data_IF_202743262796
#
_entry.id   IF_202743262796
#
_cell.length_a   1.000
_cell.length_b   1.000
_cell.length_c   1.000
_cell.angle_alpha   90.00
_cell.angle_beta   90.00
_cell.angle_gamma   90.00
#
_symmetry.space_group_name_H-M   'P 1'
#
loop_
_entity.id
_entity.type
_entity.pdbx_description
1 polymer ?
#
# COMPACT_ATOMS: atom_id res chain seq x y z
N UNK A 1 6.30 -2.14 32.45
CA UNK A 1 5.27 -2.73 31.73
C UNK A 1 5.90 -1.52 30.51
N UNK A 2 5.99 -2.03 29.39
CA UNK A 2 6.30 -1.35 27.90
C UNK A 2 5.25 -0.51 27.63
N UNK A 3 5.65 1.05 27.06
CA UNK A 3 4.52 1.87 26.20
C UNK A 3 4.01 1.00 25.17
N UNK A 4 2.69 1.07 24.78
CA UNK A 4 1.78 0.70 24.14
C UNK A 4 2.20 1.98 22.91
N UNK A 5 1.64 0.69 21.58
CA UNK A 5 1.16 1.65 20.25
C UNK A 5 0.36 2.90 20.53
N UNK A 6 -0.76 2.58 21.39
CA UNK A 6 -1.76 3.44 21.46
C UNK A 6 -1.26 4.13 22.65
N UNK A 7 -0.47 4.55 23.58
CA UNK A 7 0.28 5.27 24.86
C UNK A 7 0.90 6.20 23.94
N UNK A 8 2.17 5.68 22.75
CA UNK A 8 2.58 6.77 21.66
C UNK A 8 1.96 7.24 21.39
N UNK A 9 0.42 7.23 20.75
CA UNK A 9 0.23 7.83 19.81
C UNK A 9 -0.71 8.97 20.43
N UNK A 10 -1.25 8.27 21.47
CA UNK A 10 -1.49 9.73 22.47
C UNK A 10 -1.05 10.57 22.97
N UNK A 11 0.54 10.47 23.10
CA UNK A 11 1.57 11.34 23.25
C UNK A 11 2.00 12.13 22.57
N UNK A 12 1.74 11.73 21.25
CA UNK A 12 1.92 12.73 20.19
C UNK A 12 1.57 13.83 19.78
N UNK A 13 1.77 14.63 19.00
CA UNK A 13 1.27 16.05 18.12
C UNK A 13 -0.30 15.09 17.47
N UNK A 14 -1.84 15.90 16.89
CA UNK A 14 -2.15 15.39 15.41
C UNK A 14 -1.52 15.94 14.19
N UNK A 15 -0.43 16.72 13.85
CA UNK A 15 0.33 16.59 12.73
C UNK A 15 1.06 15.38 12.40
N UNK A 16 2.15 14.77 13.54
CA UNK A 16 3.04 13.93 13.48
C UNK A 16 2.17 12.53 13.36
N UNK A 17 0.84 12.59 14.10
CA UNK A 17 0.01 11.05 13.72
C UNK A 17 -0.54 11.05 12.37
N UNK A 18 -0.79 12.49 11.91
CA UNK A 18 -1.41 12.81 10.49
C UNK A 18 -0.44 12.19 9.26
N UNK A 19 0.85 12.53 9.51
CA UNK A 19 2.35 12.46 8.83
C UNK A 19 2.49 10.89 8.87
N UNK A 20 2.38 10.36 9.93
CA UNK A 20 2.66 8.87 10.20
C UNK A 20 1.62 7.79 9.64
N UNK A 21 0.56 7.94 9.57
CA UNK A 21 -0.65 7.40 8.69
C UNK A 21 -0.69 7.60 7.46
N UNK A 22 -0.21 8.49 6.76
CA UNK A 22 -0.26 8.52 5.22
C UNK A 22 1.54 8.21 4.83
N UNK A 23 1.98 8.26 5.76
CA UNK A 23 3.09 7.22 5.26
C UNK A 23 2.95 5.81 5.25
N UNK A 24 1.99 5.31 6.47
CA UNK A 24 1.72 3.90 6.54
C UNK A 24 1.15 3.52 5.26
N UNK A 25 0.21 4.44 4.92
CA UNK A 25 -0.61 4.10 3.64
C UNK A 25 0.12 4.23 2.50
N UNK A 26 0.64 4.47 2.20
CA UNK A 26 2.02 4.71 1.07
C UNK A 26 3.01 3.14 1.35
N UNK A 27 3.41 3.29 2.36
CA UNK A 27 4.55 1.75 2.36
C UNK A 27 3.21 0.67 2.77
N UNK A 28 1.73 0.31 3.16
CA UNK A 28 1.19 -0.66 2.47
C UNK A 28 0.61 -0.65 0.60
N UNK A 29 0.68 0.34 0.21
CA UNK A 29 0.36 0.39 -1.03
C UNK A 29 1.66 -0.20 -1.89
N UNK A 30 2.66 0.10 -1.57
CA UNK A 30 3.97 -0.03 -1.78
C UNK A 30 4.26 -1.35 -1.46
N UNK A 31 4.32 -2.35 -0.36
CA UNK A 31 4.07 -3.47 0.07
C UNK A 31 3.56 -4.87 -0.99
N UNK A 32 2.30 -4.23 -1.07
CA UNK A 32 0.94 -4.95 -1.33
C UNK A 32 1.20 -4.81 -3.14
N UNK A 33 1.79 -3.79 -3.95
CA UNK A 33 2.39 -3.94 -5.43
C UNK A 33 3.68 -4.68 -5.68
N UNK A 34 5.06 -4.69 -4.77
CA UNK A 34 5.68 -5.55 -4.32
C UNK A 34 5.27 -7.01 -4.49
N UNK A 35 4.29 -7.74 -3.90
CA UNK A 35 4.22 -8.43 -3.52
C UNK A 35 3.24 -9.79 -4.93
N UNK A 36 2.32 -8.41 -5.31
CA UNK A 36 2.16 -8.66 -6.84
C UNK A 36 2.69 -8.75 -7.96
N UNK A 37 3.93 -8.18 -7.85
CA UNK A 37 5.09 -7.87 -9.00
C UNK A 37 6.66 -9.08 -8.19
N UNK A 38 6.21 -9.60 -7.55
CA UNK A 38 6.66 -11.47 -7.02
C UNK A 38 6.54 -12.21 -7.11
N UNK A 39 5.42 -12.34 -7.69
CA UNK A 39 4.52 -13.62 -8.22
C UNK A 39 4.56 -13.88 -9.83
N UNK A 40 5.40 -12.62 -10.57
CA UNK A 40 5.85 -12.81 -11.68
C UNK A 40 7.24 -13.08 -12.09
N UNK A 41 8.22 -13.37 -11.04
CA UNK A 41 9.07 -14.30 -11.08
C UNK A 41 10.61 -13.14 -11.28
N UNK A 42 10.85 -12.73 -10.18
CA UNK A 42 12.35 -12.23 -10.52
C UNK A 42 12.30 -12.53 -9.02
N UNK A 43 13.99 -13.38 -8.88
CA UNK A 43 14.62 -13.82 -7.09
C UNK A 43 14.60 -12.23 -6.66
N UNK A 44 14.48 -10.91 -6.80
CA UNK A 44 14.84 -10.10 -6.60
C UNK A 44 13.49 -9.23 -6.25
N UNK A 45 14.01 -7.94 -5.53
CA UNK A 45 12.31 -7.13 -4.56
C UNK A 45 12.34 -6.43 -6.00
N UNK A 46 11.33 -6.44 -7.20
CA UNK A 46 10.94 -5.48 -7.75
C UNK A 46 11.18 -4.20 -7.46
N UNK A 47 12.48 -3.07 -8.05
CA UNK A 47 12.36 -1.58 -7.84
C UNK A 47 10.83 -1.46 -8.27
N UNK A 48 9.76 -0.20 -8.07
CA UNK A 48 8.41 0.46 -8.22
C UNK A 48 8.70 1.86 -8.83
N UNK A 49 8.88 2.19 -9.61
CA UNK A 49 8.71 3.90 -9.60
C UNK A 49 8.12 4.89 -8.91
N UNK A 50 8.29 5.94 -8.77
CA UNK A 50 7.57 6.41 -7.57
C UNK A 50 6.39 7.07 -8.01
N UNK A 51 6.85 8.01 -9.41
CA UNK A 51 5.69 8.28 -10.05
C UNK A 51 4.31 7.29 -10.08
N UNK A 52 4.93 5.97 -10.41
CA UNK A 52 3.33 4.58 -10.56
C UNK A 52 3.15 4.66 -9.09
N UNK A 53 3.66 4.37 -8.30
CA UNK A 53 3.00 4.59 -6.62
C UNK A 53 2.28 5.80 -6.02
N UNK A 54 2.73 6.86 -6.40
CA UNK A 54 1.86 7.91 -6.09
C UNK A 54 1.20 7.83 -6.88
N UNK A 55 0.80 8.03 -8.37
CA UNK A 55 -0.39 7.46 -9.07
C UNK A 55 -1.55 6.45 -8.94
N UNK A 56 -1.03 5.44 -8.08
CA UNK A 56 -1.98 4.47 -7.16
C UNK A 56 -2.39 4.66 -5.93
N UNK A 57 -1.90 5.28 -5.01
CA UNK A 57 -2.15 6.00 -3.97
C UNK A 57 -3.43 7.15 -4.40
N UNK A 58 -3.31 8.28 -5.54
CA UNK A 58 -4.04 9.19 -5.91
C UNK A 58 -5.15 8.25 -6.14
N UNK A 59 -5.08 7.01 -7.26
CA UNK A 59 -6.40 6.36 -7.64
C UNK A 59 -7.03 5.78 -6.67
N UNK A 60 -6.62 5.30 -5.67
CA UNK A 60 -7.00 4.64 -4.57
C UNK A 60 -8.01 5.58 -3.71
N UNK A 61 -7.36 6.86 -2.81
CA UNK A 61 -8.10 7.81 -2.31
C UNK A 61 -9.30 8.43 -3.54
N UNK A 62 -9.64 8.50 -4.39
CA UNK A 62 -10.10 8.67 -5.30
C UNK A 62 -11.83 7.84 -5.63
N UNK A 63 -11.10 6.16 -5.48
CA UNK A 63 -11.58 5.52 -5.35
C UNK A 63 -12.67 4.92 -3.95
N UNK A 64 -11.83 5.27 -3.04
CA UNK A 64 -12.47 5.35 -1.60
C UNK A 64 -13.15 6.48 -0.68
N UNK A 65 -12.86 7.38 -1.68
CA UNK A 65 -14.08 8.78 -1.62
C UNK A 65 -15.62 8.41 -1.68
N UNK A 66 -15.60 7.76 -3.02
CA UNK A 66 -16.59 6.58 -2.74
C UNK A 66 -17.10 5.46 -2.24
N UNK A 67 -17.23 5.36 -1.07
CA UNK A 67 -17.06 4.20 -0.42
C UNK A 67 -16.66 2.77 -1.35
N UNK A 68 -15.86 2.70 -2.51
CA UNK A 68 -15.45 1.71 -3.35
C UNK A 68 -14.12 1.44 -2.87
N UNK A 69 -14.07 0.25 -3.39
CA UNK A 69 -12.54 -0.59 -3.08
C UNK A 69 -11.55 -0.61 -4.28
N UNK A 70 -10.11 -0.91 -4.28
CA UNK A 70 -9.71 -0.85 -4.98
C UNK A 70 -8.77 -2.36 -5.36
N UNK A 71 -8.91 -2.53 -6.39
CA UNK A 71 -8.39 -4.39 -6.46
C UNK A 71 -7.18 -4.21 -7.82
N UNK A 72 -5.93 -4.70 -7.92
CA UNK A 72 -5.08 -4.98 -8.90
C UNK A 72 -5.08 -6.39 -9.17
N UNK A 73 -4.96 -6.48 -10.39
CA UNK A 73 -5.21 -7.81 -11.00
C UNK A 73 -4.09 -7.85 -11.83
N UNK A 74 -3.60 -9.08 -12.03
CA UNK A 74 -2.44 -9.62 -12.87
C UNK A 74 -3.24 -10.80 -13.73
N UNK A 75 -3.68 -10.96 -14.98
CA UNK A 75 -3.49 -11.99 -15.53
C UNK A 75 -2.63 -12.70 -16.17
N UNK A 76 -2.22 -13.86 -16.01
CA UNK A 76 -0.95 -14.63 -16.42
C UNK A 76 -1.72 -14.87 -18.26
N UNK A 77 -0.26 -15.74 -18.96
CA UNK A 77 -0.60 -16.06 -20.34
C UNK A 77 -0.80 -17.97 -19.78
N UNK A 78 -0.59 -18.26 -18.80
CA UNK A 78 -1.22 -19.89 -18.20
C UNK A 78 -2.50 -19.80 -17.90
N UNK A 79 -3.51 -19.11 -17.52
CA UNK A 79 -4.82 -18.57 -17.11
C UNK A 79 -4.69 -17.91 -15.69
N UNK A 80 -3.38 -18.71 -14.64
CA UNK A 80 -4.04 -18.21 -13.27
C UNK A 80 -3.44 -16.53 -13.43
N UNK A 81 -4.11 -16.11 -11.74
CA UNK A 81 -4.72 -14.78 -12.27
C UNK A 81 -3.84 -14.08 -10.73
N UNK A 82 -2.94 -12.96 -10.10
CA UNK A 82 -2.84 -12.48 -8.69
C UNK A 82 -2.97 -11.43 -8.21
N UNK A 83 -3.75 -11.04 -7.80
CA UNK A 83 -4.43 -9.92 -7.32
C UNK A 83 -4.09 -9.56 -5.64
N UNK A 84 -4.25 -7.85 -5.59
CA UNK A 84 -4.19 -7.59 -4.28
C UNK A 84 -5.39 -6.52 -4.01
N UNK A 85 -5.55 -5.87 -2.95
CA UNK A 85 -6.15 -5.24 -2.69
C UNK A 85 -5.41 -3.80 -2.18
N UNK A 86 -5.37 -2.88 -2.46
CA UNK A 86 -4.56 -1.47 -2.03
C UNK A 86 -5.28 -0.35 -1.78
#
# INVERSE_FOLDING_TARGET
>A
MGRTLEDLISSESPEVVQRAKEHAEELRVHIAVTKLLSNLGAGDVPEIDPDVLNSLLSLKKSVESHDCRLSLFVHMPDGTHHGVNI
#
